data_IF_748380213932
#
_entry.id   IF_748380213932
#
_cell.length_a   1.000
_cell.length_b   1.000
_cell.length_c   1.000
_cell.angle_alpha   90.00
_cell.angle_beta   90.00
_cell.angle_gamma   90.00
#
_symmetry.space_group_name_H-M   'P 1'
#
loop_
_entity.id
_entity.type
_entity.pdbx_description
1 polymer ?
#
# COMPACT_ATOMS: atom_id res chain seq x y z
N UNK A 1 1.13 -16.33 9.99
CA UNK A 1 1.12 -14.80 10.75
C UNK A 1 2.25 -14.29 11.19
N UNK A 2 2.93 -15.45 11.84
CA UNK A 2 3.63 -15.64 13.02
C UNK A 2 4.68 -14.48 13.54
N UNK A 3 5.82 -13.25 12.25
CA UNK A 3 6.12 -12.28 12.47
C UNK A 3 5.15 -11.22 13.00
N UNK A 4 3.92 -10.90 12.50
CA UNK A 4 3.28 -9.65 12.53
C UNK A 4 2.04 -9.68 13.55
N UNK A 5 2.48 -11.18 14.50
CA UNK A 5 0.87 -10.98 15.02
C UNK A 5 0.56 -10.23 15.79
N UNK A 6 1.98 -9.61 16.55
CA UNK A 6 1.38 -8.80 17.74
C UNK A 6 1.39 -7.52 16.70
N UNK A 7 1.52 -7.15 15.49
CA UNK A 7 0.47 -5.71 14.87
C UNK A 7 -0.70 -5.67 14.97
N UNK A 8 -0.88 -7.52 14.43
CA UNK A 8 -2.76 -7.58 14.42
C UNK A 8 -3.70 -8.52 15.31
N UNK A 9 -2.46 -8.47 16.28
CA UNK A 9 -3.94 -9.85 17.65
C UNK A 9 -4.70 -8.88 18.33
N UNK A 10 -4.45 -7.25 18.21
CA UNK A 10 -5.50 -6.67 19.16
C UNK A 10 -7.14 -6.44 17.95
N UNK A 11 -6.60 -6.25 16.34
CA UNK A 11 -7.58 -5.98 15.91
C UNK A 11 -9.29 -7.53 15.58
N UNK A 12 -8.94 -8.10 16.28
CA UNK A 12 -9.68 -9.51 16.25
C UNK A 12 -9.88 -9.93 14.98
N UNK A 13 -9.33 -10.06 13.96
CA UNK A 13 -9.67 -10.11 12.40
C UNK A 13 -10.37 -11.51 12.47
N UNK A 14 -10.11 -12.29 13.24
CA UNK A 14 -11.11 -13.75 13.06
C UNK A 14 -12.88 -13.14 13.58
N UNK A 15 -13.05 -12.27 14.15
CA UNK A 15 -14.53 -11.78 14.25
C UNK A 15 -14.87 -10.71 13.60
N UNK A 16 -14.27 -10.23 12.40
CA UNK A 16 -14.11 -8.96 11.27
C UNK A 16 -15.53 -9.41 10.64
N UNK A 17 -16.51 -8.95 9.99
CA UNK A 17 -17.46 -8.97 8.93
C UNK A 17 -17.42 -8.27 8.12
N UNK A 18 -17.62 -8.76 6.90
CA UNK A 18 -17.87 -7.06 5.33
C UNK A 18 -18.59 -6.06 5.96
N UNK A 19 -17.82 -5.14 5.96
CA UNK A 19 -18.55 -3.52 6.03
C UNK A 19 -19.21 -3.02 4.61
N UNK A 20 -20.23 -2.80 4.67
CA UNK A 20 -21.06 -2.69 3.34
C UNK A 20 -20.55 -1.07 2.98
N UNK A 21 -19.42 -1.11 2.38
CA UNK A 21 -19.30 0.40 2.23
C UNK A 21 -19.83 1.39 1.12
N UNK A 22 -20.05 2.58 1.68
CA UNK A 22 -21.08 3.81 1.03
C UNK A 22 -20.33 3.51 -0.64
N UNK A 23 -21.34 2.89 -1.49
CA UNK A 23 -20.86 2.80 -3.20
C UNK A 23 -20.62 3.34 -3.83
N UNK A 24 -20.11 4.49 -3.50
CA UNK A 24 -18.71 5.79 -3.68
C UNK A 24 -17.75 5.31 -3.74
N UNK A 25 -17.54 4.66 -2.59
CA UNK A 25 -16.21 4.71 -2.20
C UNK A 25 -15.67 2.80 -2.04
N UNK A 26 -16.71 2.34 -2.08
CA UNK A 26 -16.56 0.32 -2.35
C UNK A 26 -15.67 1.10 -3.58
N UNK A 27 -14.75 -0.37 -3.88
CA UNK A 27 -14.03 -1.44 -5.04
C UNK A 27 -15.48 -1.76 -5.61
N UNK A 28 -15.55 -0.73 -6.89
CA UNK A 28 -16.55 -1.01 -8.25
C UNK A 28 -15.50 -1.73 -9.18
N UNK A 29 -16.29 -2.54 -9.43
CA UNK A 29 -15.85 -3.34 -10.70
C UNK A 29 -14.22 -3.21 -10.94
N UNK A 30 -13.79 -4.35 -10.85
CA UNK A 30 -11.81 -4.29 -10.94
C UNK A 30 -11.53 -2.54 -11.16
N UNK A 31 -11.04 -1.91 -10.50
CA UNK A 31 -10.49 -0.73 -10.59
C UNK A 31 -9.56 -0.98 -11.67
N UNK A 32 -9.67 -0.32 -12.61
CA UNK A 32 -8.47 -0.87 -13.81
C UNK A 32 -7.74 0.40 -14.34
N UNK A 33 -6.47 0.32 -13.49
CA UNK A 33 -5.25 1.51 -13.36
C UNK A 33 -4.66 1.28 -14.86
N UNK A 34 -4.64 2.00 -15.71
CA UNK A 34 -3.53 2.16 -16.99
C UNK A 34 -1.74 2.42 -16.59
N UNK A 35 -1.80 1.43 -15.34
CA UNK A 35 -0.39 1.55 -15.02
C UNK A 35 -0.15 0.30 -14.61
N UNK A 36 1.18 -0.33 -15.25
CA UNK A 36 2.53 -1.59 -14.20
C UNK A 36 1.79 -1.52 -12.98
N UNK A 37 1.42 -3.00 -12.55
CA UNK A 37 1.07 -3.17 -10.82
C UNK A 37 2.16 -2.75 -10.19
N UNK A 38 3.97 -2.61 -10.78
CA UNK A 38 5.26 -2.63 -9.94
C UNK A 38 5.10 -1.43 -9.47
N UNK A 39 4.63 0.02 -10.12
CA UNK A 39 4.26 1.43 -9.80
C UNK A 39 3.53 1.12 -8.97
N UNK A 40 2.15 0.43 -8.83
CA UNK A 40 1.55 0.71 -7.68
C UNK A 40 2.33 0.22 -6.22
N UNK A 41 2.52 -0.76 -6.49
CA UNK A 41 3.49 -1.19 -5.35
C UNK A 41 4.93 -0.29 -5.12
N UNK A 42 5.66 0.61 -5.94
CA UNK A 42 6.40 1.73 -5.77
C UNK A 42 6.28 2.51 -4.70
N UNK A 43 4.73 3.34 -5.25
CA UNK A 43 4.39 4.10 -4.12
C UNK A 43 4.17 3.53 -2.92
N UNK A 44 3.81 2.44 -3.13
CA UNK A 44 3.23 2.04 -1.31
C UNK A 44 4.16 1.40 -0.83
N UNK A 45 5.17 1.06 -1.14
CA UNK A 45 6.55 1.16 -0.46
C UNK A 45 7.77 2.31 -0.16
N UNK A 46 7.32 3.11 -0.28
CA UNK A 46 7.80 4.33 0.26
C UNK A 46 7.02 5.46 1.25
N UNK A 47 7.36 5.88 2.18
CA UNK A 47 6.49 6.77 2.72
C UNK A 47 7.18 8.43 2.58
N UNK A 48 7.68 8.73 2.18
CA UNK A 48 8.74 9.89 1.74
C UNK A 48 7.65 10.94 1.08
N UNK A 49 7.09 10.24 0.17
CA UNK A 49 6.06 11.08 -0.50
C UNK A 49 4.90 11.71 0.43
N UNK A 50 4.77 10.66 1.07
CA UNK A 50 3.22 10.86 2.32
C UNK A 50 3.08 12.34 3.01
N UNK A 51 4.32 13.37 3.42
CA UNK A 51 4.23 14.52 3.62
C UNK A 51 3.81 15.42 2.75
N UNK A 52 4.06 15.59 1.24
CA UNK A 52 4.24 16.27 0.48
C UNK A 52 2.80 16.09 -0.57
N UNK A 53 2.55 14.46 -0.84
CA UNK A 53 1.60 14.28 -1.86
C UNK A 53 0.28 14.12 -1.14
N UNK A 54 0.29 14.34 0.19
CA UNK A 54 -1.42 13.76 0.99
C UNK A 54 -1.80 14.68 1.87
N UNK A 55 -2.08 16.21 1.40
CA UNK A 55 -3.04 17.06 2.71
C UNK A 55 -3.59 16.52 3.64
N UNK A 56 -4.53 15.72 3.50
CA UNK A 56 -4.96 15.27 4.22
C UNK A 56 -4.63 14.07 5.18
N UNK A 57 -3.50 13.54 4.69
CA UNK A 57 -2.96 12.15 5.38
C UNK A 57 -1.87 13.26 6.46
N UNK A 58 -1.12 14.49 5.77
CA UNK A 58 -0.55 15.44 6.49
C UNK A 58 -1.25 16.20 7.64
N UNK A 59 -2.23 16.32 7.40
CA UNK A 59 -3.26 16.94 8.18
C UNK A 59 -3.33 15.98 9.24
N UNK A 60 -3.60 14.66 9.17
CA UNK A 60 -3.71 13.56 10.14
C UNK A 60 -2.69 12.81 10.58
N UNK A 61 -1.50 12.59 10.31
CA UNK A 61 -0.45 11.92 10.93
C UNK A 61 0.36 13.07 11.12
N UNK A 62 0.84 14.56 10.42
CA UNK A 62 2.05 15.43 10.57
C UNK A 62 3.31 14.50 10.30
N UNK A 63 4.41 14.54 11.22
CA UNK A 63 5.61 14.03 10.69
C UNK A 63 5.65 12.27 11.08
N UNK A 64 3.84 11.52 11.67
CA UNK A 64 4.44 10.64 12.53
C UNK A 64 4.01 9.44 11.07
N UNK A 65 4.27 9.78 10.23
CA UNK A 65 4.20 8.52 9.27
C UNK A 65 5.71 8.14 9.05
N UNK A 66 5.98 7.05 9.69
CA UNK A 66 7.29 6.15 9.23
C UNK A 66 7.12 4.59 9.00
N UNK A 67 8.09 4.74 7.71
CA UNK A 67 8.60 3.23 7.33
C UNK A 67 8.92 2.48 7.91
N UNK A 68 8.90 1.32 8.29
CA UNK A 68 10.18 -0.13 8.87
C UNK A 68 9.60 -1.35 8.71
N UNK A 69 10.42 -2.09 9.33
CA UNK A 69 10.35 -3.54 8.20
C UNK A 69 9.85 -4.61 10.08
N UNK A 70 9.43 -5.68 10.00
CA UNK A 70 8.94 -6.57 10.65
C UNK A 70 10.14 -8.41 9.88
N UNK A 71 11.02 -8.04 10.69
CA UNK A 71 11.92 -9.28 9.57
C UNK A 71 11.86 -8.61 7.82
N UNK A 72 11.26 -9.07 7.24
CA UNK A 72 10.97 -8.77 5.66
C UNK A 72 9.94 -8.82 4.82
N UNK A 73 8.74 -8.08 5.94
CA UNK A 73 7.66 -7.30 5.65
C UNK A 73 7.68 -6.25 6.06
N UNK A 74 7.58 -5.15 5.10
CA UNK A 74 7.15 -4.05 4.95
C UNK A 74 6.12 -3.64 6.17
N UNK A 75 6.62 -2.72 7.18
CA UNK A 75 5.31 -1.97 7.54
C UNK A 75 5.36 0.00 7.49
N UNK A 76 4.25 -0.01 7.40
CA UNK A 76 4.00 1.61 7.55
C UNK A 76 3.12 2.59 8.55
N UNK A 77 3.39 2.87 9.94
CA UNK A 77 2.47 3.66 10.38
C UNK A 77 2.70 4.70 10.66
N UNK A 78 0.96 5.52 10.83
CA UNK A 78 0.58 7.08 10.84
C UNK A 78 0.14 7.04 12.43
N UNK A 79 0.39 7.79 13.19
CA UNK A 79 -0.16 8.08 15.13
C UNK A 79 -0.60 9.33 13.92
N UNK A 80 -1.58 9.50 14.59
CA UNK A 80 -2.52 11.02 14.73
C UNK A 80 -1.89 12.06 15.73
N UNK A 81 -1.40 13.17 14.68
CA UNK A 81 -0.98 14.26 15.13
C UNK A 81 -1.53 14.81 16.83
N UNK A 82 -0.59 15.88 17.40
CA UNK A 82 -1.41 16.64 18.23
C UNK A 82 -2.75 17.36 17.85
N UNK A 83 -2.40 18.45 16.75
CA UNK A 83 -3.21 19.43 16.05
C UNK A 83 -4.27 19.04 15.18
N UNK A 84 -5.42 18.78 15.57
CA UNK A 84 -6.57 18.27 14.36
C UNK A 84 -6.50 19.36 13.37
N UNK A 85 -6.24 18.86 12.00
CA UNK A 85 -6.78 18.92 10.60
C UNK A 85 -7.75 20.37 10.81
N UNK A 86 -7.85 20.87 9.82
CA UNK A 86 -9.04 21.91 9.53
C UNK A 86 -9.36 21.48 8.13
N UNK A 87 -9.04 20.37 7.29
CA UNK A 87 -9.85 19.75 5.97
C UNK A 87 -10.53 18.88 7.06
N UNK A 88 -12.05 19.20 6.12
CA UNK A 88 -13.63 18.39 6.40
C UNK A 88 -13.47 17.26 6.73
N UNK A 89 -12.77 16.49 6.47
CA UNK A 89 -12.99 14.75 6.76
C UNK A 89 -11.86 14.62 7.37
N UNK A 90 -10.73 14.93 8.16
CA UNK A 90 -9.68 14.95 8.68
C UNK A 90 -10.52 15.53 10.19
N UNK A 91 -10.72 16.87 10.26
CA UNK A 91 -11.56 17.60 11.18
C UNK A 91 -12.81 16.52 12.15
N UNK A 92 -13.55 16.38 11.45
CA UNK A 92 -14.52 15.34 11.24
C UNK A 92 -14.11 14.06 12.10
N UNK A 93 -13.15 13.04 11.57
CA UNK A 93 -13.02 11.70 11.49
C UNK A 93 -11.97 12.04 12.99
N UNK A 94 -11.30 12.74 12.92
CA UNK A 94 -10.78 12.83 14.61
C UNK A 94 -11.93 13.45 15.87
N UNK A 95 -12.76 14.26 15.17
CA UNK A 95 -13.63 14.39 16.78
C UNK A 95 -14.51 13.28 16.92
N UNK A 96 -15.13 12.05 16.08
CA UNK A 96 -15.94 11.35 15.95
C UNK A 96 -15.04 10.46 16.50
N UNK A 97 -13.52 9.85 17.02
CA UNK A 97 -13.29 8.68 16.96
C UNK A 97 -13.24 8.47 18.79
N UNK A 98 -13.77 7.67 19.05
CA UNK A 98 -13.97 6.45 20.53
C UNK A 98 -13.01 6.53 21.23
N UNK A 99 -12.84 5.53 22.17
CA UNK A 99 -11.99 4.63 22.23
C UNK A 99 -12.26 3.35 21.91
N UNK A 100 -11.46 2.60 21.70
CA UNK A 100 -11.79 0.78 21.32
C UNK A 100 -11.72 -0.07 22.52
N UNK A 101 -12.47 -0.67 22.95
CA UNK A 101 -12.17 -1.34 24.40
C UNK A 101 -11.19 -2.96 23.80
N UNK A 102 -11.02 -3.19 22.73
CA UNK A 102 -10.35 -4.07 22.09
C UNK A 102 -8.80 -4.01 21.93
N UNK A 103 -8.68 -2.14 21.67
CA UNK A 103 -7.27 -1.93 20.97
C UNK A 103 -6.28 -1.30 22.65
N UNK A 104 -4.95 -1.23 22.74
CA UNK A 104 -4.70 -0.79 23.51
C UNK A 104 -4.10 0.68 23.46
N UNK A 105 -3.64 1.07 23.78
CA UNK A 105 -3.77 2.86 23.88
C UNK A 105 -2.72 3.40 22.42
N UNK A 106 -1.68 2.41 22.66
CA UNK A 106 -0.92 2.64 21.40
C UNK A 106 -1.71 2.03 19.99
N UNK A 107 -2.41 1.60 19.97
CA UNK A 107 -3.46 1.39 18.28
C UNK A 107 -4.48 2.27 18.72
N UNK A 108 -4.77 2.98 19.24
CA UNK A 108 -5.83 3.85 19.59
C UNK A 108 -5.87 4.84 18.40
N UNK A 109 -4.51 5.52 17.97
CA UNK A 109 -4.91 6.68 17.09
C UNK A 109 -3.75 6.31 16.05
N UNK A 110 -3.68 5.23 15.57
CA UNK A 110 -2.64 4.41 14.69
C UNK A 110 -3.44 3.76 12.93
N UNK A 111 -3.00 4.77 11.99
CA UNK A 111 -3.07 4.15 11.02
C UNK A 111 -1.97 3.23 10.96
N UNK A 112 -2.31 1.57 10.22
CA UNK A 112 -1.34 0.80 9.79
C UNK A 112 -0.97 0.11 9.00
N UNK A 113 -0.24 -0.26 7.81
CA UNK A 113 -0.20 -0.24 6.31
C UNK A 113 0.77 -1.59 6.90
N UNK A 114 0.54 -3.09 6.15
CA UNK A 114 1.43 -4.01 6.04
C UNK A 114 0.86 -4.80 4.56
N UNK A 115 2.03 -4.59 3.56
CA UNK A 115 2.63 -4.99 2.92
C UNK A 115 2.90 -6.99 2.72
N UNK A 116 2.16 -7.08 2.29
CA UNK A 116 3.03 -8.85 2.14
C UNK A 116 2.64 -8.86 0.67
N UNK A 117 4.44 -9.49 0.54
CA UNK A 117 4.49 -9.94 -0.89
C UNK A 117 3.68 -10.87 -2.16
N UNK A 118 3.41 -10.72 -2.49
CA UNK A 118 3.79 -10.01 -3.59
C UNK A 118 2.87 -8.93 -4.04
N UNK A 119 1.95 -8.64 -3.63
CA UNK A 119 0.62 -7.80 -3.96
C UNK A 119 -0.48 -7.57 -3.33
N UNK A 120 -0.66 -8.07 -2.10
CA UNK A 120 -1.28 -7.94 -1.01
C UNK A 120 -0.92 -6.81 -0.37
N UNK A 121 -1.93 -6.28 0.06
CA UNK A 121 -1.92 -5.03 1.54
C UNK A 121 -2.88 -5.54 2.39
N UNK A 122 -2.31 -5.42 3.70
CA UNK A 122 -3.76 -4.69 5.49
C UNK A 122 -3.47 -3.63 5.76
N UNK A 123 -4.64 -2.49 5.56
CA UNK A 123 -4.51 -1.60 5.97
C UNK A 123 -5.22 -1.44 7.57
N UNK A 124 -4.77 -1.36 8.73
CA UNK A 124 -5.52 -1.67 9.77
C UNK A 124 -5.80 -0.34 10.59
N UNK A 125 -6.78 0.31 10.88
CA UNK A 125 -7.11 1.47 11.45
C UNK A 125 -8.66 0.77 12.49
N UNK A 126 -8.47 2.06 13.51
CA UNK A 126 -9.42 1.55 15.32
C UNK A 126 -10.66 0.89 14.75
N UNK A 127 -10.99 1.47 13.76
CA UNK A 127 -12.65 1.57 13.42
C UNK A 127 -12.92 -0.13 12.71
N UNK A 128 -12.13 0.09 11.48
CA UNK A 128 -12.17 -1.39 10.85
C UNK A 128 -10.84 -1.38 9.99
N UNK A 129 -10.56 -2.65 9.42
CA UNK A 129 -9.61 -3.20 8.37
C UNK A 129 -9.86 -3.02 6.71
N UNK A 130 -9.09 -2.85 6.15
CA UNK A 130 -9.41 -3.07 4.22
C UNK A 130 -8.02 -3.92 4.29
N UNK A 131 -8.20 -4.80 3.21
CA UNK A 131 -7.60 -5.65 2.45
C UNK A 131 -8.06 -5.12 1.16
N UNK A 132 -6.86 -4.73 0.42
CA UNK A 132 -6.71 -4.93 -0.92
C UNK A 132 -5.54 -5.62 -2.18
N UNK A 133 -5.43 -5.83 -2.85
CA UNK A 133 -4.69 -6.50 -4.19
C UNK A 133 -4.77 -6.24 -5.48
N UNK A 134 -3.34 -5.87 -5.78
CA UNK A 134 -3.75 -5.38 -6.95
C UNK A 134 -2.72 -6.68 -8.12
N UNK A 135 -4.03 -6.70 -9.19
CA UNK A 135 -4.09 -7.90 -10.45
C UNK A 135 -2.81 -7.75 -11.50
N UNK A 136 -1.87 -8.07 -11.42
CA UNK A 136 -1.41 -7.78 -13.03
C UNK A 136 -2.06 -8.49 -13.82
N UNK A 137 -2.71 -7.49 -15.27
CA UNK A 137 -3.25 -7.44 -16.22
C UNK A 137 -2.48 -7.79 -17.67
N UNK A 138 -1.47 -6.77 -17.44
CA UNK A 138 -0.82 -6.58 -18.54
C UNK A 138 -0.45 -5.67 -18.14
N UNK A 139 1.33 -5.59 -18.96
CA UNK A 139 2.74 -4.91 -18.46
C UNK A 139 2.38 -3.49 -17.99
N UNK A 140 1.08 -2.52 -18.76
CA UNK A 140 0.73 -1.39 -18.34
C UNK A 140 -1.02 -1.58 -18.03
N UNK A 141 -1.33 -2.75 -17.55
CA UNK A 141 -2.83 -2.78 -17.15
C UNK A 141 -2.94 -3.39 -15.80
N UNK A 142 -3.43 -2.93 -14.43
CA UNK A 142 -3.56 -3.49 -13.34
C UNK A 142 -5.36 -3.03 -12.71
N UNK A 143 -5.62 -4.35 -12.03
CA UNK A 143 -7.16 -4.47 -11.52
C UNK A 143 -6.77 -4.00 -9.96
N UNK A 144 -7.61 -3.26 -9.19
CA UNK A 144 -7.12 -3.68 -7.93
C UNK A 144 -8.47 -3.86 -7.67
N UNK A 145 -8.41 -4.73 -6.74
CA UNK A 145 -9.03 -5.78 -5.59
C UNK A 145 -9.15 -5.50 -4.37
N UNK A 146 -10.57 -5.21 -3.72
CA UNK A 146 -10.28 -5.09 -2.05
C UNK A 146 -11.79 -4.99 -1.46
N UNK A 147 -11.52 -5.42 -0.05
CA UNK A 147 -12.23 -4.59 0.79
C UNK A 147 -12.63 -4.53 2.28
N UNK A 148 -13.34 -3.87 2.68
CA UNK A 148 -13.21 -3.37 3.42
C UNK A 148 -13.87 -4.30 4.71
N UNK A 149 -13.52 -4.54 6.08
CA UNK A 149 -14.61 -5.52 7.15
C UNK A 149 -14.27 -4.57 8.42
N UNK A 150 -15.09 -5.16 9.06
CA UNK A 150 -14.96 -4.34 10.64
C UNK A 150 -16.11 -5.15 11.71
N UNK A 151 -15.80 -5.02 12.68
CA UNK A 151 -16.49 -5.60 14.26
C UNK A 151 -17.85 -5.15 13.84
N UNK A 152 -18.87 -5.98 14.26
CA UNK A 152 -20.30 -5.27 14.53
C UNK A 152 -19.97 -4.29 15.52
N UNK A 153 -21.17 -2.71 14.81
CA UNK A 153 -21.06 -1.53 15.50
C UNK A 153 -22.13 -0.58 15.16
N UNK A 154 -23.62 -0.75 15.77
CA UNK A 154 -24.74 -0.10 15.09
C UNK A 154 -24.08 1.27 15.50
N UNK A 155 -23.71 2.32 15.91
CA UNK A 155 -23.28 3.60 16.87
C UNK A 155 -23.40 4.06 15.42
N UNK A 156 -24.48 5.39 15.07
CA UNK A 156 -24.00 6.41 14.37
C UNK A 156 -22.86 6.79 14.57
N UNK A 157 -21.93 7.14 15.38
CA UNK A 157 -20.88 7.75 15.12
C UNK A 157 -20.11 6.80 14.83
N UNK A 158 -19.64 5.69 14.46
CA UNK A 158 -18.82 4.57 13.99
C UNK A 158 -19.21 4.39 12.82
N UNK A 159 -20.65 4.70 12.35
CA UNK A 159 -21.18 4.44 10.97
C UNK A 159 -20.43 5.56 10.33
N UNK A 160 -20.34 7.15 10.69
CA UNK A 160 -19.73 8.11 9.96
C UNK A 160 -18.28 8.10 10.16
N UNK A 161 -17.68 7.46 11.63
CA UNK A 161 -16.27 7.22 11.18
C UNK A 161 -15.60 6.44 10.13
N UNK A 162 -16.34 5.45 10.05
CA UNK A 162 -15.67 4.64 8.79
C UNK A 162 -16.26 5.27 7.45
N UNK A 163 -17.11 5.89 7.00
CA UNK A 163 -17.76 6.25 5.88
C UNK A 163 -16.06 7.66 5.90
N UNK A 164 -16.05 8.15 6.80
CA UNK A 164 -14.54 9.92 6.91
C UNK A 164 -13.54 8.97 6.63
N UNK A 165 -12.90 7.74 7.22
CA UNK A 165 -12.11 6.91 6.59
C UNK A 165 -11.66 6.50 5.80
N UNK A 166 -13.08 6.12 4.69
CA UNK A 166 -13.12 5.65 3.38
C UNK A 166 -12.85 7.01 2.57
N UNK A 167 -13.64 7.78 2.96
CA UNK A 167 -13.19 9.03 2.16
C UNK A 167 -12.07 9.49 2.41
N UNK A 168 -10.86 9.77 3.30
CA UNK A 168 -9.40 10.09 3.33
C UNK A 168 -9.10 9.34 2.64
N UNK A 169 -9.11 8.03 2.74
CA UNK A 169 -8.51 6.62 1.97
C UNK A 169 -8.66 7.06 0.34
N UNK A 170 -10.08 7.58 -0.09
CA UNK A 170 -10.30 7.27 -1.43
C UNK A 170 -9.40 8.72 -2.30
N UNK A 171 -9.73 9.66 -1.29
CA UNK A 171 -8.89 11.14 -1.45
C UNK A 171 -6.90 10.69 -1.97
N UNK A 172 -6.80 9.59 -1.14
CA UNK A 172 -5.19 9.40 -1.04
C UNK A 172 -5.39 9.20 -2.20
N UNK A 173 -6.19 7.81 -2.77
CA UNK A 173 -5.66 7.06 -3.68
C UNK A 173 -5.85 7.65 -5.70
N UNK A 174 -6.65 8.93 -5.35
CA UNK A 174 -6.71 9.91 -6.45
C UNK A 174 -5.49 10.71 -6.02
N UNK A 175 -4.71 11.22 -5.52
CA UNK A 175 -3.35 12.20 -5.38
C UNK A 175 -2.49 11.38 -5.93
N UNK A 176 -2.05 9.80 -5.15
CA UNK A 176 -1.29 8.81 -5.53
C UNK A 176 -1.79 8.07 -7.22
N UNK A 177 -2.76 7.91 -7.62
CA UNK A 177 -2.89 7.89 -9.20
C UNK A 177 -2.18 8.74 -9.91
N UNK A 178 -2.25 10.30 -9.53
CA UNK A 178 -1.78 11.49 -10.27
C UNK A 178 -0.20 11.02 -10.63
N UNK A 179 0.58 10.60 -9.61
CA UNK A 179 2.17 10.36 -9.23
C UNK A 179 2.28 8.67 -9.93
N UNK A 180 1.60 7.96 -9.87
CA UNK A 180 1.79 6.51 -10.41
C UNK A 180 1.48 6.54 -12.02
N UNK A 181 0.37 7.38 -12.74
CA UNK A 181 0.52 7.80 -14.14
C UNK A 181 1.78 8.65 -14.29
N UNK A 182 2.20 9.68 -13.76
CA UNK A 182 3.35 10.27 -14.13
C UNK A 182 4.41 9.10 -14.58
N UNK A 183 4.87 8.56 -13.32
CA UNK A 183 5.82 7.73 -13.50
C UNK A 183 5.32 6.85 -14.68
N UNK A 184 4.36 6.25 -15.07
CA UNK A 184 4.05 5.22 -16.02
C UNK A 184 4.45 5.76 -17.57
N UNK A 185 4.15 7.09 -17.49
CA UNK A 185 4.24 8.08 -18.56
C UNK A 185 6.11 8.04 -18.60
N UNK A 186 6.37 8.68 -17.87
CA UNK A 186 8.22 8.83 -17.89
C UNK A 186 8.53 7.57 -18.14
N UNK A 187 8.11 6.21 -18.22
CA UNK A 187 9.12 5.28 -18.53
C UNK A 187 8.74 4.69 -19.70
N UNK A 188 7.52 6.06 -20.42
CA UNK A 188 8.25 5.58 -22.61
C UNK A 188 8.87 6.70 -22.84
N UNK A 189 9.59 7.43 -22.12
CA UNK A 189 11.12 8.31 -22.42
C UNK A 189 11.79 7.61 -22.89
N UNK A 190 12.28 8.17 -23.98
CA UNK A 190 13.94 7.43 -24.21
C UNK A 190 15.13 8.21 -23.41
N UNK A 191 14.59 9.56 -22.89
CA UNK A 191 15.92 10.50 -22.57
C UNK A 191 15.85 10.01 -20.77
N UNK A 192 14.60 8.81 -20.21
CA UNK A 192 14.38 8.97 -19.15
C UNK A 192 15.78 7.58 -18.27
N UNK A 193 16.67 8.67 -17.83
CA UNK A 193 17.79 7.88 -16.91
C UNK A 193 17.71 6.92 -16.33
N UNK A 194 18.83 5.91 -16.58
CA UNK A 194 18.48 4.40 -15.98
C UNK A 194 18.27 4.57 -14.43
N UNK A 195 17.23 4.46 -13.88
CA UNK A 195 16.57 3.94 -12.82
C UNK A 195 17.77 4.07 -11.38
N UNK A 196 17.97 5.30 -11.05
CA UNK A 196 18.46 4.91 -9.47
C UNK A 196 18.17 5.16 -8.62
N UNK A 197 17.76 4.29 -7.21
CA UNK A 197 17.02 4.18 -6.06
C UNK A 197 18.24 5.01 -5.16
N UNK A 198 17.69 6.05 -4.40
CA UNK A 198 17.90 6.49 -3.46
C UNK A 198 18.23 5.04 -2.18
N UNK A 199 19.99 5.14 -1.98
CA UNK A 199 20.39 3.86 -0.84
C UNK A 199 19.22 4.14 0.51
N UNK A 200 19.22 5.10 0.94
CA UNK A 200 18.13 5.90 2.26
C UNK A 200 16.63 5.56 1.94
N UNK A 201 16.43 6.56 1.21
CA UNK A 201 14.92 7.06 1.08
C UNK A 201 13.94 5.64 -0.09
N UNK A 202 14.14 5.01 -0.79
CA UNK A 202 13.47 4.25 -1.58
C UNK A 202 14.50 2.93 -1.07
N UNK A 203 14.20 2.40 0.11
CA UNK A 203 14.72 0.90 0.46
C UNK A 203 13.72 0.01 0.27
N UNK A 204 12.11 0.09 0.76
CA UNK A 204 11.66 -0.22 0.38
C UNK A 204 10.73 -0.82 -1.08
N UNK A 205 10.94 0.45 -2.00
CA UNK A 205 10.99 0.01 -3.32
C UNK A 205 12.26 -0.93 -3.93
N UNK A 206 13.58 -1.09 -3.28
CA UNK A 206 14.58 -1.82 -3.75
C UNK A 206 14.59 -3.26 -3.29
N UNK A 207 14.38 -3.33 -1.86
CA UNK A 207 13.48 -4.73 -0.77
C UNK A 207 12.60 -5.45 -1.99
N UNK A 208 11.71 -4.91 -2.23
CA UNK A 208 10.47 -5.34 -3.04
C UNK A 208 11.01 -5.88 -4.56
N UNK A 209 11.60 -4.68 -5.62
CA UNK A 209 12.49 -5.14 -6.83
C UNK A 209 13.44 -6.89 -6.58
N UNK A 210 14.31 -6.18 -5.59
CA UNK A 210 15.06 -7.17 -5.23
C UNK A 210 14.53 -8.68 -4.80
N UNK A 211 13.13 -8.95 -4.32
CA UNK A 211 12.44 -9.66 -4.04
C UNK A 211 11.49 -10.58 -5.52
N UNK A 212 11.59 -9.43 -6.15
CA UNK A 212 10.46 -9.99 -7.48
C UNK A 212 12.37 -10.21 -8.16
N UNK A 213 13.35 -9.75 -8.64
CA UNK A 213 14.19 -9.98 -8.88
C UNK A 213 15.10 -11.48 -8.70
N UNK A 214 14.70 -11.68 -7.11
CA UNK A 214 15.40 -13.06 -6.64
C UNK A 214 14.53 -14.00 -7.14
N UNK A 215 13.34 -14.19 -7.47
CA UNK A 215 12.10 -14.94 -7.34
C UNK A 215 11.98 -15.17 -9.07
N UNK A 216 12.57 -14.07 -9.60
CA UNK A 216 12.53 -14.30 -11.58
C UNK A 216 13.53 -13.47 -11.67
N UNK A 217 14.89 -14.63 -11.78
CA UNK A 217 15.91 -13.71 -12.37
C UNK A 217 15.60 -13.26 -13.70
N UNK A 218 14.66 -13.92 -14.42
CA UNK A 218 14.88 -12.90 -15.75
C UNK A 218 14.17 -11.87 -15.98
N UNK A 219 13.88 -11.37 -15.06
CA UNK A 219 13.67 -9.84 -14.75
C UNK A 219 14.81 -8.50 -14.32
N UNK A 220 16.08 -9.11 -14.23
CA UNK A 220 16.85 -8.64 -14.31
C UNK A 220 17.68 -8.29 -15.44
N UNK A 221 17.18 -8.88 -16.97
CA UNK A 221 17.38 -8.56 -18.13
C UNK A 221 16.86 -7.13 -18.42
N UNK A 222 17.49 -6.26 -19.39
CA UNK A 222 17.31 -5.33 -19.83
C UNK A 222 16.68 -5.03 -20.91
N UNK A 223 16.57 -6.42 -21.47
CA UNK A 223 15.76 -6.32 -22.72
C UNK A 223 14.71 -7.61 -22.75
N UNK A 224 13.22 -7.46 -22.81
CA UNK A 224 12.45 -8.00 -22.90
C UNK A 224 13.05 -9.75 -23.58
N UNK A 225 12.79 -10.86 -23.07
CA UNK A 225 12.89 -12.09 -23.59
C UNK A 225 12.08 -12.38 -24.97
N UNK A 226 12.37 -13.07 -25.58
CA UNK A 226 11.46 -13.63 -26.91
C UNK A 226 10.23 -14.15 -26.00
N UNK A 227 9.14 -13.52 -26.62
CA UNK A 227 7.49 -14.77 -26.31
C UNK A 227 7.73 -15.77 -26.27
N UNK A 228 7.43 -16.72 -25.38
CA UNK A 228 7.71 -18.37 -25.22
C UNK A 228 8.80 -18.23 -24.30
N UNK A 229 10.33 -17.76 -24.84
CA UNK A 229 11.34 -18.03 -23.42
C UNK A 229 11.41 -18.04 -22.25
N UNK A 230 10.29 -17.38 -21.53
CA UNK A 230 10.68 -16.65 -20.22
C UNK A 230 10.89 -17.81 -19.21
N UNK A 231 9.81 -19.00 -18.89
CA UNK A 231 10.31 -19.57 -18.07
C UNK A 231 11.46 -20.12 -18.33
N UNK A 232 12.20 -20.69 -19.64
CA UNK A 232 13.36 -21.71 -19.77
C UNK A 232 14.04 -20.78 -19.74
N UNK A 233 14.31 -19.55 -19.75
CA UNK A 233 15.44 -18.61 -19.85
C UNK A 233 15.30 -18.16 -18.02
N UNK A 234 14.59 -18.32 -17.13
CA UNK A 234 14.07 -18.00 -15.96
C UNK A 234 14.73 -18.94 -14.87
N UNK A 235 14.20 -20.48 -15.53
CA UNK A 235 15.06 -21.69 -14.95
C UNK A 235 16.48 -21.46 -15.32
N UNK A 236 16.80 -21.07 -16.62
CA UNK A 236 18.62 -21.16 -16.32
C UNK A 236 19.23 -20.32 -15.98
N UNK A 237 18.86 -19.05 -15.92
CA UNK A 237 19.23 -18.47 -14.64
C UNK A 237 19.10 -18.47 -13.62
N UNK A 238 18.17 -18.99 -13.02
CA UNK A 238 18.10 -19.86 -11.71
C UNK A 238 19.21 -20.59 -11.10
N UNK A 239 19.35 -21.66 -12.00
CA UNK A 239 20.24 -22.94 -12.33
C UNK A 239 21.99 -22.08 -12.27
N UNK A 240 22.23 -21.27 -12.97
CA UNK A 240 23.47 -20.72 -13.13
C UNK A 240 24.05 -19.86 -11.85
N UNK A 241 23.35 -19.50 -10.76
CA UNK A 241 23.77 -18.78 -9.27
C UNK A 241 24.52 -17.56 -9.22
N UNK A 242 24.99 -17.26 -10.40
CA UNK A 242 25.33 -16.00 -10.15
C UNK A 242 25.41 -15.25 -11.81
N UNK A 243 24.35 -14.81 -11.90
CA UNK A 243 24.66 -13.82 -13.34
C UNK A 243 24.75 -12.15 -12.66
N UNK A 244 25.95 -11.98 -12.79
CA UNK A 244 26.39 -10.28 -12.57
C UNK A 244 26.17 -9.77 -13.92
N UNK A 245 25.22 -9.33 -14.28
CA UNK A 245 25.06 -8.58 -15.76
C UNK A 245 26.01 -7.59 -15.66
N UNK A 246 26.54 -8.38 -16.92
CA UNK A 246 27.76 -7.40 -17.38
C UNK A 246 27.34 -5.97 -18.07
N UNK A 247 28.07 -5.33 -17.44
CA UNK A 247 27.81 -3.78 -17.23
C UNK A 247 27.58 -3.16 -19.33
#
# INVERSE_FOLDING_TARGET
MQPIEHEIEHYRLNELQPYQEPAQYAFQNPESLPINWKIYHDIDNEGYHVPIGHPTLQQLYGLSYVDSYVKDIPISKGRFNERVGNLWSVKHYRNLMPKFEHLPDDRQDLWLYIGIFPNLVLALYPEMVEIYMSIPCTPTRTEVIGKCYALPDERRGIKALRYLNRRINMITAGEDYFYMNAMQEGLKSSVFPKWTLSETAETGIRAYHHAIQTRLPVAKLENKPRPGTIAKLNDQLAANGNFQARH
#
